data_IF_316236564237
#
_entry.id   IF_316236564237
#
_cell.length_a   1.000
_cell.length_b   1.000
_cell.length_c   1.000
_cell.angle_alpha   90.00
_cell.angle_beta   90.00
_cell.angle_gamma   90.00
#
_symmetry.space_group_name_H-M   'P 1'
#
loop_
_entity.id
_entity.type
_entity.pdbx_description
1 polymer ?
#
# COMPACT_ATOMS: atom_id res chain seq x y z
N UNK A 1 -4.09 15.11 -11.53
CA UNK A 1 -3.46 15.90 -10.74
C UNK A 1 -4.32 17.35 -10.95
N UNK A 2 -5.13 17.35 -11.69
CA UNK A 2 -5.44 18.85 -11.83
C UNK A 2 -7.17 19.27 -11.32
N UNK A 3 -6.93 18.35 -10.60
CA UNK A 3 -8.86 18.67 -9.96
C UNK A 3 -8.74 19.13 -8.57
N UNK A 4 -9.25 20.14 -8.26
CA UNK A 4 -9.83 20.14 -6.67
C UNK A 4 -10.10 19.10 -5.97
N UNK A 5 -9.57 19.01 -4.57
CA UNK A 5 -10.25 18.30 -3.67
C UNK A 5 -11.56 17.48 -3.69
N UNK A 6 -12.32 18.96 -3.63
CA UNK A 6 -13.79 18.64 -3.54
C UNK A 6 -14.47 17.94 -4.78
N UNK A 7 -13.79 18.52 -6.24
CA UNK A 7 -14.50 18.06 -7.24
C UNK A 7 -14.57 16.61 -7.07
N UNK A 8 -12.60 16.54 -7.20
CA UNK A 8 -12.47 14.70 -6.88
C UNK A 8 -13.59 13.71 -6.12
N UNK A 9 -14.05 14.95 -4.78
CA UNK A 9 -14.85 13.86 -3.74
C UNK A 9 -16.06 13.60 -4.52
N UNK A 10 -16.60 14.59 -5.05
CA UNK A 10 -17.78 14.74 -5.76
C UNK A 10 -17.94 13.87 -6.83
N UNK A 11 -16.91 13.70 -8.09
CA UNK A 11 -16.75 12.97 -8.83
C UNK A 11 -16.73 11.20 -8.74
N UNK A 12 -16.03 10.88 -7.49
CA UNK A 12 -16.12 9.93 -7.22
C UNK A 12 -17.56 9.17 -6.12
N UNK A 13 -17.89 9.86 -5.76
CA UNK A 13 -19.45 9.80 -5.14
C UNK A 13 -20.66 9.90 -6.42
N UNK A 14 -20.71 10.17 -7.54
CA UNK A 14 -21.25 9.84 -8.59
C UNK A 14 -20.87 8.50 -9.52
N UNK A 15 -19.25 8.30 -9.30
CA UNK A 15 -19.56 7.10 -9.51
C UNK A 15 -19.57 5.80 -8.74
N UNK A 16 -19.56 6.08 -7.76
CA UNK A 16 -19.68 5.41 -6.72
C UNK A 16 -21.14 5.12 -6.93
N UNK A 17 -21.84 5.99 -6.80
CA UNK A 17 -23.68 5.90 -7.38
C UNK A 17 -24.00 5.11 -7.90
N UNK A 18 -23.41 5.27 -9.45
CA UNK A 18 -23.24 4.67 -11.06
C UNK A 18 -22.84 3.36 -10.86
N UNK A 19 -21.89 2.76 -9.98
CA UNK A 19 -21.59 1.22 -9.70
C UNK A 19 -22.58 0.79 -9.22
N UNK A 20 -23.16 1.14 -7.93
CA UNK A 20 -24.33 0.48 -6.95
C UNK A 20 -25.63 0.31 -7.91
N UNK A 21 -25.93 1.55 -9.04
CA UNK A 21 -27.15 1.32 -9.98
C UNK A 21 -26.85 0.30 -11.22
N UNK A 22 -25.69 0.32 -11.29
CA UNK A 22 -25.34 -0.61 -12.63
C UNK A 22 -24.56 -1.74 -12.23
N UNK A 23 -24.25 -2.92 -10.55
CA UNK A 23 -23.87 -3.14 -10.46
C UNK A 23 -22.63 -3.86 -11.25
N UNK A 24 -21.82 -2.59 -11.56
CA UNK A 24 -20.32 -2.44 -12.40
C UNK A 24 -19.13 -2.29 -11.13
N UNK A 25 -18.32 -3.10 -11.26
CA UNK A 25 -16.88 -2.97 -10.92
C UNK A 25 -16.08 -1.84 -11.33
N UNK A 26 -15.30 -0.77 -10.56
CA UNK A 26 -14.76 0.21 -10.19
C UNK A 26 -13.39 0.08 -9.88
N UNK A 27 -12.70 0.49 -10.94
CA UNK A 27 -11.07 0.43 -10.41
C UNK A 27 -10.63 1.93 -10.33
N UNK A 28 -10.23 2.14 -9.23
CA UNK A 28 -9.14 3.36 -8.95
C UNK A 28 -7.96 3.65 -8.75
N UNK A 29 -6.83 3.88 -9.65
CA UNK A 29 -5.70 4.04 -9.66
C UNK A 29 -5.11 5.60 -9.31
N UNK A 30 -4.69 5.37 -7.88
CA UNK A 30 -4.36 6.89 -6.93
C UNK A 30 -3.04 6.44 -6.41
N UNK A 31 -2.25 7.30 -6.02
CA UNK A 31 -1.76 7.85 -4.67
C UNK A 31 -2.57 8.36 -3.38
N UNK A 32 -3.40 8.79 -3.37
CA UNK A 32 -4.35 9.00 -2.40
C UNK A 32 -5.03 8.25 -1.59
N UNK A 33 -4.01 8.20 -0.17
CA UNK A 33 -4.76 6.97 0.50
C UNK A 33 -6.02 7.51 1.15
N UNK A 34 -6.20 8.45 1.55
CA UNK A 34 -7.43 8.74 1.78
C UNK A 34 -8.89 8.30 0.84
N UNK A 35 -8.38 8.60 -0.47
CA UNK A 35 -9.97 8.45 -1.34
C UNK A 35 -9.57 6.84 -1.22
N UNK A 36 -8.20 5.61 -1.36
CA UNK A 36 -8.44 4.30 -0.92
C UNK A 36 -9.14 3.99 0.21
N UNK A 37 -8.83 4.61 1.57
CA UNK A 37 -9.23 4.44 2.43
C UNK A 37 -11.06 4.12 2.21
N UNK A 38 -11.43 5.39 1.96
CA UNK A 38 -13.34 6.14 1.88
C UNK A 38 -14.06 4.95 0.33
N UNK A 39 -13.52 4.64 -0.49
CA UNK A 39 -13.93 4.09 -1.50
C UNK A 39 -13.58 2.68 -1.71
N UNK A 40 -12.64 2.20 -1.49
CA UNK A 40 -12.03 0.80 -1.84
C UNK A 40 -12.19 -0.32 -0.75
N UNK A 41 -13.01 -1.39 -1.39
CA UNK A 41 -13.07 -2.35 -1.40
C UNK A 41 -12.02 -3.23 -0.68
N UNK A 42 -11.43 -3.23 -2.05
CA UNK A 42 -9.77 -4.15 -1.86
C UNK A 42 -8.91 -3.42 -2.29
N UNK A 43 -7.85 -3.19 -2.21
CA UNK A 43 -6.42 -2.69 -2.97
C UNK A 43 -5.67 -3.40 -3.13
N UNK A 44 -4.79 -3.06 -3.89
CA UNK A 44 -3.63 -3.34 -4.60
C UNK A 44 -2.48 -2.88 -4.44
N UNK A 45 -1.51 -2.67 -3.34
CA UNK A 45 -0.56 -2.00 -3.83
C UNK A 45 0.52 -2.75 -4.26
N UNK A 46 1.36 -1.40 -5.36
CA UNK A 46 2.40 -1.39 -6.31
C UNK A 46 3.87 -0.77 -5.75
N UNK A 47 4.79 -1.79 -5.93
CA UNK A 47 5.75 -0.68 -5.90
C UNK A 47 6.77 -1.33 -7.34
N UNK A 48 7.60 -0.73 -7.32
CA UNK A 48 8.57 -0.70 -9.10
C UNK A 48 7.73 -1.98 -10.21
N UNK A 49 6.69 -1.37 -10.38
CA UNK A 49 5.92 -2.41 -11.26
C UNK A 49 5.45 -3.34 -11.35
N UNK A 50 5.03 -3.85 -9.40
CA UNK A 50 4.34 -4.83 -9.23
C UNK A 50 3.99 -5.07 -8.11
N UNK A 51 2.92 -6.35 -8.30
CA UNK A 51 1.87 -6.40 -6.64
C UNK A 51 2.61 -6.66 -5.80
N UNK A 52 3.08 -5.90 -4.83
CA UNK A 52 3.54 -6.46 -3.54
C UNK A 52 2.89 -6.53 -2.27
N UNK A 53 1.81 -6.41 -1.74
CA UNK A 53 0.27 -6.46 -0.94
C UNK A 53 -0.87 -6.37 -2.14
N UNK A 54 -1.56 -7.35 -1.46
CA UNK A 54 -2.82 -6.93 -1.59
C UNK A 54 -3.93 -7.45 -1.00
N UNK A 55 -5.00 -7.28 -0.29
CA UNK A 55 -6.28 -7.04 0.65
C UNK A 55 -7.36 -6.66 0.74
N UNK A 56 -8.19 -6.77 2.01
CA UNK A 56 -9.49 -5.58 1.81
C UNK A 56 -8.61 -3.96 2.29
N UNK A 57 -9.54 -2.85 2.11
CA UNK A 57 -9.01 -1.94 2.74
C UNK A 57 -8.49 -1.85 4.68
N UNK A 58 -9.33 -2.92 5.08
CA UNK A 58 -9.10 -3.16 6.21
C UNK A 58 -8.02 -3.96 6.63
N UNK A 59 -7.44 -5.12 6.22
CA UNK A 59 -6.21 -5.96 5.81
C UNK A 59 -5.13 -4.34 5.68
N UNK A 60 -4.75 -3.71 4.68
CA UNK A 60 -4.37 -2.67 4.31
C UNK A 60 -3.88 -1.72 4.92
N UNK A 61 -5.21 -1.14 5.85
CA UNK A 61 -4.72 -0.10 6.48
C UNK A 61 -4.29 -0.59 8.22
N UNK A 62 -5.00 -1.79 8.57
CA UNK A 62 -4.88 -2.35 9.96
C UNK A 62 -3.99 -3.36 9.96
N UNK A 63 -3.61 -4.52 8.90
CA UNK A 63 -2.49 -5.49 9.26
C UNK A 63 -1.89 -5.32 7.98
N UNK A 64 -1.09 -4.45 7.66
CA UNK A 64 -0.42 -4.44 6.72
C UNK A 64 0.72 -5.65 6.94
N UNK A 65 1.20 -6.17 5.96
CA UNK A 65 2.29 -7.10 5.93
C UNK A 65 3.36 -7.06 4.98
N UNK A 66 3.85 -5.97 4.49
CA UNK A 66 4.54 -5.34 3.65
C UNK A 66 5.18 -4.05 3.99
N UNK A 67 6.57 -4.07 4.52
CA UNK A 67 7.23 -3.19 4.82
C UNK A 67 6.90 -1.71 3.73
N UNK A 68 6.75 -1.75 2.40
CA UNK A 68 6.73 -0.36 1.80
C UNK A 68 5.32 -0.50 2.44
N UNK A 69 4.15 -0.79 2.07
CA UNK A 69 3.13 -0.15 2.46
C UNK A 69 2.69 0.22 4.26
N UNK A 70 3.18 -0.70 4.81
CA UNK A 70 3.31 0.77 6.42
C UNK A 70 4.21 1.54 6.54
N UNK A 71 5.07 1.53 5.42
CA UNK A 71 5.39 3.12 5.31
C UNK A 71 5.04 4.50 4.96
N UNK A 72 3.99 3.45 3.36
CA UNK A 72 3.00 4.48 2.75
C UNK A 72 1.83 5.36 3.79
N UNK A 73 1.41 4.07 4.94
CA UNK A 73 0.36 4.66 5.73
C UNK A 73 0.57 5.76 6.77
N UNK A 74 2.08 5.11 7.17
CA UNK A 74 2.96 6.12 8.31
C UNK A 74 3.50 7.20 7.47
N UNK A 75 3.70 7.44 6.60
CA UNK A 75 3.85 8.87 6.04
C UNK A 75 2.67 9.93 5.76
N UNK A 76 1.14 9.15 5.74
CA UNK A 76 -0.06 10.21 5.43
C UNK A 76 -0.30 10.65 7.01
N UNK A 77 -0.18 12.20 6.73
CA UNK A 77 -0.77 13.15 8.23
C UNK A 77 -1.97 12.65 8.56
N UNK A 78 -2.17 12.46 10.12
CA UNK A 78 -3.32 12.74 10.51
C UNK A 78 -3.93 13.34 11.27
N UNK A 79 -5.17 13.24 11.48
CA UNK A 79 -5.90 15.07 12.30
C UNK A 79 -5.71 14.88 13.64
N UNK A 80 -5.46 13.40 14.18
CA UNK A 80 -5.38 13.33 16.17
C UNK A 80 -3.70 13.12 15.61
N UNK A 81 -2.69 13.59 14.79
CA UNK A 81 -1.40 13.45 15.15
C UNK A 81 -1.17 15.17 16.01
N UNK A 82 -0.17 14.92 17.45
CA UNK A 82 0.24 15.76 18.01
C UNK A 82 1.17 16.74 16.76
N UNK A 83 1.09 18.01 16.70
CA UNK A 83 1.80 18.87 16.12
C UNK A 83 3.36 18.86 15.75
N UNK A 84 3.90 18.58 16.31
CA UNK A 84 5.07 18.05 17.32
C UNK A 84 6.20 16.72 16.17
N UNK A 85 5.19 16.03 15.94
CA UNK A 85 5.57 14.67 15.31
C UNK A 85 6.12 14.53 13.98
N UNK A 86 7.15 14.45 13.86
CA UNK A 86 7.72 14.37 12.18
C UNK A 86 6.98 13.44 11.42
N UNK A 87 6.31 13.17 10.22
CA UNK A 87 6.88 12.31 9.37
C UNK A 87 7.68 11.90 9.09
N UNK A 88 7.35 10.42 8.91
CA UNK A 88 8.08 9.35 9.05
C UNK A 88 8.05 9.35 7.59
N UNK A 89 9.11 9.65 6.43
CA UNK A 89 8.80 8.90 5.59
C UNK A 89 9.90 7.74 5.49
N UNK A 90 9.35 7.11 3.55
CA UNK A 90 10.40 5.75 3.23
C UNK A 90 11.59 6.39 2.70
N UNK A 91 12.45 6.20 4.02
CA UNK A 91 14.27 6.42 3.58
C UNK A 91 14.46 6.13 2.13
N UNK A 92 15.61 6.51 1.64
CA UNK A 92 15.84 6.31 0.32
C UNK A 92 15.11 6.65 -1.04
N UNK A 93 15.65 6.29 -2.44
CA UNK A 93 15.24 7.00 -3.46
C UNK A 93 14.44 5.77 -4.02
N UNK A 94 12.98 5.67 -4.80
CA UNK A 94 12.52 4.71 -5.56
C UNK A 94 13.96 3.88 -6.62
N UNK A 95 13.83 3.00 -7.03
CA UNK A 95 14.93 1.96 -7.68
C UNK A 95 14.69 2.32 -9.51
N UNK A 96 15.96 2.82 -10.13
CA UNK A 96 15.76 2.93 -11.35
C UNK A 96 15.07 1.48 -11.92
N UNK A 97 14.74 0.86 -12.53
CA UNK A 97 13.67 0.30 -13.00
C UNK A 97 14.05 -0.46 -13.88
N UNK A 98 15.13 0.30 -14.71
CA UNK A 98 15.96 -0.46 -15.72
C UNK A 98 17.04 -1.25 -15.30
N UNK A 99 17.32 -0.66 -14.28
CA UNK A 99 18.78 -1.45 -13.35
C UNK A 99 18.90 -2.65 -12.09
N UNK A 100 16.66 -2.66 -11.71
CA UNK A 100 16.60 -3.36 -10.65
C UNK A 100 16.32 -4.44 -11.49
N UNK A 101 17.34 -5.51 -10.37
CA UNK A 101 17.05 -7.21 -10.87
C UNK A 101 16.09 -8.07 -10.89
N UNK A 102 15.38 -8.38 -11.71
CA UNK A 102 14.30 -9.12 -11.71
C UNK A 102 14.20 -10.54 -10.58
N UNK A 103 15.24 -10.72 -10.01
CA UNK A 103 15.53 -12.68 -9.31
C UNK A 103 15.33 -11.61 -7.94
N UNK A 104 15.33 -10.23 -7.10
CA UNK A 104 15.57 -9.26 -5.55
C UNK A 104 14.43 -9.12 -5.22
N UNK A 105 14.18 -8.96 -4.15
CA UNK A 105 13.00 -7.96 -3.62
C UNK A 105 13.41 -6.68 -4.00
N UNK A 106 12.14 -6.04 -4.64
CA UNK A 106 12.45 -4.63 -4.89
C UNK A 106 12.67 -3.50 -4.19
N UNK A 107 12.00 -3.87 -3.23
CA UNK A 107 12.17 -2.74 -1.87
C UNK A 107 13.46 -2.96 -1.01
N UNK A 108 13.93 -4.06 -1.49
CA UNK A 108 15.44 -4.66 -0.29
C UNK A 108 15.85 -3.48 0.14
N UNK A 109 16.84 -2.24 -0.77
CA UNK A 109 17.59 -1.30 0.09
C UNK A 109 16.98 -0.24 0.65
N UNK A 110 15.35 -0.07 0.79
CA UNK A 110 14.62 0.58 1.46
C UNK A 110 14.29 0.54 3.01
N UNK A 111 14.35 -1.26 2.50
CA UNK A 111 13.57 -1.98 3.72
C UNK A 111 14.19 -2.15 5.30
N UNK A 112 13.83 -1.50 6.49
CA UNK A 112 14.30 -2.06 7.62
C UNK A 112 14.18 -3.11 8.05
N UNK A 113 13.76 -3.83 7.06
CA UNK A 113 13.55 -5.42 7.68
C UNK A 113 14.60 -6.24 6.76
N UNK A 114 14.98 -5.84 6.01
CA UNK A 114 15.95 -6.53 5.00
C UNK A 114 16.94 -7.69 4.99
N UNK A 115 16.94 -8.51 4.97
CA UNK A 115 17.72 -9.75 5.19
C UNK A 115 18.85 -10.47 3.88
N UNK A 116 19.59 -10.91 3.71
CA UNK A 116 19.90 -11.74 3.04
C UNK A 116 19.84 -12.21 1.65
N UNK A 117 18.45 -12.98 2.72
CA UNK A 117 17.20 -13.73 1.59
C UNK A 117 17.02 -12.53 0.65
N UNK A 118 16.71 -11.18 1.30
CA UNK A 118 15.90 -10.03 0.46
C UNK A 118 16.73 -9.75 -0.52
N UNK A 119 18.10 -9.89 -0.72
CA UNK A 119 18.82 -9.10 -1.23
C UNK A 119 19.47 -10.55 -2.47
N UNK A 120 19.19 -11.58 -2.30
CA UNK A 120 19.34 -12.79 -3.36
C UNK A 120 18.13 -13.89 -4.21
N UNK A 121 17.13 -13.02 -3.30
CA UNK A 121 15.65 -13.53 -3.74
C UNK A 121 14.54 -12.95 -3.85
N UNK A 122 13.23 -13.28 -4.43
CA UNK A 122 12.29 -12.50 -5.12
C UNK A 122 11.64 -12.92 -4.61
N UNK A 123 10.85 -12.34 -3.22
CA UNK A 123 9.39 -13.16 -2.41
C UNK A 123 8.45 -13.30 -3.82
N UNK A 124 7.71 -14.42 -3.43
CA UNK A 124 6.56 -14.77 -4.34
C UNK A 124 5.55 -13.73 -3.56
N UNK A 125 4.29 -13.92 -4.45
CA UNK A 125 2.71 -12.99 -3.58
C UNK A 125 2.12 -14.74 -3.29
N UNK A 126 2.53 -14.59 -1.75
CA UNK A 126 1.70 -15.63 -0.80
C UNK A 126 0.59 -15.51 -0.34
N UNK A 127 -0.88 -15.99 -0.38
CA UNK A 127 -1.56 -15.99 1.10
C UNK A 127 -1.32 -16.09 3.01
N UNK A 128 -1.41 -14.79 3.15
CA UNK A 128 -0.78 -15.05 4.65
C UNK A 128 -2.03 -14.57 5.73
N UNK A 129 -3.30 -14.59 5.05
CA UNK A 129 -4.12 -14.84 5.48
C UNK A 129 -5.78 -15.13 4.61
N UNK A 130 -7.03 -15.09 4.97
CA UNK A 130 -7.84 -15.38 3.70
C UNK A 130 -8.34 -13.98 3.05
N UNK A 131 -7.99 -14.08 1.69
CA UNK A 131 -8.03 -13.10 0.52
C UNK A 131 -6.81 -11.83 1.08
N UNK A 132 -5.94 -12.41 1.67
CA UNK A 132 -5.23 -11.16 2.17
C UNK A 132 -3.63 -11.54 1.92
N UNK A 133 -2.69 -11.27 0.74
CA UNK A 133 -1.76 -11.52 -0.06
C UNK A 133 -0.14 -10.63 -0.03
N UNK A 134 0.78 -10.87 0.21
CA UNK A 134 2.27 -9.73 -0.17
C UNK A 134 3.32 -10.98 -0.45
N UNK A 135 4.02 -10.16 -1.47
CA UNK A 135 5.21 -10.38 -1.21
C UNK A 135 6.39 -9.34 -0.46
N UNK A 136 6.55 -11.22 0.80
CA UNK A 136 7.19 -10.90 1.93
C UNK A 136 7.82 -11.80 2.43
N UNK A 137 9.17 -12.05 2.60
CA UNK A 137 9.20 -13.11 3.80
C UNK A 137 8.87 -13.00 4.67
N UNK A 138 8.99 -11.63 5.32
CA UNK A 138 7.97 -11.32 6.63
C UNK A 138 7.07 -10.95 7.13
N UNK A 139 6.23 -11.60 5.83
CA UNK A 139 4.51 -10.68 5.92
C UNK A 139 4.12 -11.42 7.08
N UNK A 140 4.31 -12.58 7.74
CA UNK A 140 3.16 -13.40 8.88
C UNK A 140 3.64 -12.85 9.67
N UNK A 141 4.87 -12.11 9.98
CA UNK A 141 5.41 -11.81 11.43
C UNK A 141 5.23 -10.24 11.30
N UNK A 142 5.25 -9.37 10.72
CA UNK A 142 4.56 -7.98 10.33
C UNK A 142 3.28 -7.68 10.21
N UNK A 143 2.68 -9.08 10.19
CA UNK A 143 0.94 -9.12 10.43
C UNK A 143 0.45 -9.02 11.73
N UNK A 144 1.41 -9.57 12.16
CA UNK A 144 1.07 -9.84 14.05
C UNK A 144 1.32 -8.56 14.91
N UNK A 145 2.56 -7.86 14.55
CA UNK A 145 2.35 -6.27 14.21
C UNK A 145 1.44 -5.22 14.22
N UNK A 146 0.46 -4.91 15.73
CA UNK A 146 -0.23 -4.16 15.31
C UNK A 146 -0.03 -2.75 14.98
N UNK A 147 -0.25 -2.08 13.66
CA UNK A 147 0.27 -1.01 12.99
C UNK A 147 -0.43 0.16 14.31
N UNK A 148 0.01 0.46 14.53
CA UNK A 148 0.08 1.85 15.48
C UNK A 148 -1.52 2.59 15.84
N UNK A 149 -2.46 2.81 15.99
CA UNK A 149 -3.70 3.30 15.53
C UNK A 149 -3.38 4.69 16.37
#
# INVERSE_FOLDING_TARGET
>A
TALDVTVQAQLLEVLNGLRRQYGTALVIITHNLGVVARYAEKVQVVYAGRLVEGGTAEDIFQRTCHPYTKGLIRAVPRLDMPQDQELVGIEGSPPDLRKLSPHLCAFSDRCRYATAQCRSQRPELEEVAPGHVAACFHARELRKEVSPR
#
